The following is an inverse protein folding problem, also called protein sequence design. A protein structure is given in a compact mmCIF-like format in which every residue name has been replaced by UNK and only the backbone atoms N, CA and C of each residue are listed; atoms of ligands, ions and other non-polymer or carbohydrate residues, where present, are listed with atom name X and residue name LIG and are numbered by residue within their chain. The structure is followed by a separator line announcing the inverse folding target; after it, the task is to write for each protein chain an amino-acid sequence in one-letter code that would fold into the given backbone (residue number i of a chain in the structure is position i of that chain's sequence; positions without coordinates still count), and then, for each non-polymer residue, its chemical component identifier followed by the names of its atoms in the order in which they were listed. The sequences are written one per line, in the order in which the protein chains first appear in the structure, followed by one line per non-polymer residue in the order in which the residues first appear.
data_IF_152743577095
#
_entry.id   IF_152743577095
#
_cell.length_a   1.000
_cell.length_b   1.000
_cell.length_c   1.000
_cell.angle_alpha   90.00
_cell.angle_beta   90.00
_cell.angle_gamma   90.00
#
_symmetry.space_group_name_H-M   'P 1'
#
loop_
_entity.id
_entity.type
_entity.pdbx_description
1 polymer ?
#
# COMPACT_ATOMS: atom_id res chain seq x y z
N UNK A 1 15.06 -37.04 -10.78
CA UNK A 1 15.39 -37.26 -9.29
C UNK A 1 16.10 -35.93 -9.11
N UNK A 2 15.34 -34.85 -8.66
CA UNK A 2 15.58 -33.42 -8.53
C UNK A 2 15.38 -33.13 -6.83
N UNK A 3 16.44 -33.85 -6.39
CA UNK A 3 15.92 -32.97 -4.96
C UNK A 3 16.72 -31.94 -4.42
N UNK A 4 15.55 -30.90 -4.24
CA UNK A 4 16.02 -29.65 -4.35
C UNK A 4 15.53 -29.22 -2.48
N UNK A 5 16.82 -29.03 -1.44
CA UNK A 5 16.83 -29.18 -0.02
C UNK A 5 16.53 -27.65 0.14
N UNK A 6 15.28 -27.66 0.54
CA UNK A 6 15.15 -26.51 1.24
C UNK A 6 15.79 -26.34 3.32
N UNK A 7 17.33 -26.24 3.40
CA UNK A 7 17.74 -25.72 4.44
C UNK A 7 18.56 -24.10 3.94
N UNK A 8 17.21 -23.53 4.57
CA UNK A 8 17.46 -22.55 4.67
C UNK A 8 16.75 -21.79 5.97
N UNK A 9 17.83 -22.33 7.23
CA UNK A 9 17.93 -21.67 8.52
C UNK A 9 18.06 -20.42 8.11
N UNK A 10 17.58 -19.56 8.73
CA UNK A 10 17.92 -17.91 9.19
C UNK A 10 18.24 -16.89 8.13
N UNK A 11 17.30 -16.06 7.62
CA UNK A 11 17.31 -14.14 8.22
C UNK A 11 16.26 -13.82 8.00
N UNK A 12 15.52 -13.63 8.90
CA UNK A 12 14.64 -12.82 9.49
C UNK A 12 15.62 -11.52 9.51
N UNK A 13 15.60 -11.00 8.97
CA UNK A 13 16.13 -9.30 8.69
C UNK A 13 14.37 -8.16 8.55
N UNK A 14 14.68 -8.22 10.04
CA UNK A 14 13.78 -6.93 9.83
C UNK A 14 13.47 -5.51 9.25
N UNK A 15 13.68 -5.60 8.06
CA UNK A 15 13.62 -4.26 8.03
C UNK A 15 12.79 -3.45 8.02
N UNK A 16 12.93 -2.56 9.03
CA UNK A 16 11.55 -2.16 9.63
C UNK A 16 11.75 -0.58 8.86
N UNK A 17 12.26 -0.26 7.52
CA UNK A 17 12.22 0.43 7.20
C UNK A 17 12.26 0.14 5.20
N UNK A 18 10.92 0.11 5.37
CA UNK A 18 10.51 -0.51 3.69
C UNK A 18 10.86 0.47 2.58
N UNK A 19 10.91 2.03 3.15
CA UNK A 19 10.75 3.45 2.29
C UNK A 19 11.30 4.50 2.70
N UNK A 20 11.76 4.22 3.59
CA UNK A 20 12.44 5.99 4.05
C UNK A 20 12.38 7.15 3.10
N UNK A 21 12.93 6.96 1.62
CA UNK A 21 12.58 8.24 0.84
C UNK A 21 11.37 8.64 0.35
N UNK A 22 10.43 7.68 0.15
CA UNK A 22 8.91 7.93 0.24
C UNK A 22 8.76 8.61 1.39
N UNK A 23 8.83 8.53 2.52
CA UNK A 23 8.48 8.79 4.19
C UNK A 23 8.92 10.43 3.92
N UNK A 24 10.01 10.54 3.72
CA UNK A 24 11.00 11.73 3.93
C UNK A 24 10.60 12.63 2.85
N UNK A 25 10.22 12.35 1.64
CA UNK A 25 9.71 12.94 0.57
C UNK A 25 8.36 13.72 0.54
N UNK A 26 7.61 13.13 0.84
CA UNK A 26 6.42 14.00 1.53
C UNK A 26 6.07 14.19 2.40
N UNK A 27 6.53 14.16 3.33
CA UNK A 27 6.61 14.84 4.79
C UNK A 27 7.74 15.93 4.67
N UNK A 28 8.84 15.98 3.90
CA UNK A 28 9.23 17.12 3.28
C UNK A 28 8.58 18.18 2.60
N UNK A 29 7.64 17.81 1.77
CA UNK A 29 6.73 18.43 0.91
C UNK A 29 5.87 19.23 1.84
N UNK A 30 5.08 18.56 2.76
CA UNK A 30 3.76 19.35 3.24
C UNK A 30 4.68 20.33 4.41
N UNK A 31 5.74 19.87 5.31
CA UNK A 31 6.74 20.74 5.84
C UNK A 31 7.34 22.01 5.22
N UNK A 32 7.54 21.87 3.95
CA UNK A 32 7.63 22.78 3.45
C UNK A 32 6.78 23.47 2.99
N UNK A 33 5.62 23.28 2.49
CA UNK A 33 4.54 23.69 2.29
C UNK A 33 3.63 24.96 3.09
N UNK A 34 3.68 24.07 4.51
CA UNK A 34 3.71 25.03 5.85
C UNK A 34 4.57 26.26 5.34
N UNK A 35 5.78 25.72 5.82
CA UNK A 35 7.05 26.83 5.97
C UNK A 35 6.25 27.77 4.74
N UNK A 36 6.43 27.52 3.59
CA UNK A 36 6.23 28.70 2.86
C UNK A 36 4.81 29.32 2.70
N UNK A 37 3.51 29.00 3.34
CA UNK A 37 2.52 29.62 4.02
C UNK A 37 3.21 30.62 5.05
N UNK A 38 3.40 29.99 5.81
CA UNK A 38 4.33 30.95 6.84
C UNK A 38 4.97 32.04 6.73
N UNK A 39 5.90 31.91 5.98
CA UNK A 39 6.68 32.80 5.39
C UNK A 39 5.44 33.86 4.23
N UNK A 40 4.52 33.21 3.79
CA UNK A 40 3.46 34.46 3.36
C UNK A 40 3.43 35.21 3.62
N UNK A 41 2.61 34.54 5.17
CA UNK A 41 1.70 34.97 5.99
C UNK A 41 2.83 36.23 6.66
N UNK A 42 3.65 35.58 7.16
CA UNK A 42 4.85 37.06 7.52
C UNK A 42 5.16 38.00 7.22
N UNK A 43 5.02 37.54 5.28
CA UNK A 43 5.80 38.79 4.45
C UNK A 43 3.83 39.55 4.38
N UNK A 44 2.83 39.24 4.36
CA UNK A 44 1.33 39.97 4.35
C UNK A 44 1.40 40.93 5.48
N UNK A 45 1.88 40.20 6.60
CA UNK A 45 1.68 40.97 7.98
C UNK A 45 2.64 42.44 8.16
N UNK A 46 3.95 41.69 7.52
CA UNK A 46 4.87 43.07 7.68
C UNK A 46 4.86 43.88 6.57
N UNK A 47 4.14 43.77 5.22
CA UNK A 47 3.87 44.78 4.32
C UNK A 47 2.18 45.45 5.04
N UNK A 48 1.15 44.78 5.53
CA UNK A 48 0.26 45.38 6.14
C UNK A 48 0.46 46.48 7.00
N UNK A 49 1.65 46.18 8.58
CA UNK A 49 1.88 46.99 9.60
C UNK A 49 2.46 47.98 9.16
N UNK A 50 3.33 47.97 8.40
CA UNK A 50 4.12 48.71 7.83
C UNK A 50 3.53 49.94 7.03
N UNK A 51 2.96 49.37 6.23
CA UNK A 51 1.72 50.31 5.30
C UNK A 51 1.00 51.15 6.59
N UNK A 52 0.50 50.72 7.75
CA UNK A 52 -0.23 51.38 8.48
C UNK A 52 0.50 52.30 9.28
N UNK A 53 1.63 51.86 9.46
CA UNK A 53 2.22 52.88 10.52
C UNK A 53 3.16 53.85 9.52
N UNK A 54 3.05 53.71 8.56
CA UNK A 54 3.90 54.65 7.83
C UNK A 54 2.80 55.75 7.12
N UNK A 55 2.12 55.28 6.63
CA UNK A 55 0.11 56.34 6.26
C UNK A 55 -0.20 56.82 7.68
N UNK A 56 -0.48 55.98 9.21
CA UNK A 56 -0.85 56.60 10.23
C UNK A 56 -0.12 57.57 11.02
N UNK A 57 0.85 57.72 11.16
CA UNK A 57 2.13 58.17 12.08
C UNK A 57 3.40 58.93 11.75
N UNK A 58 3.26 59.87 10.34
CA UNK A 58 3.92 60.24 9.58
C UNK A 58 5.33 61.48 9.97
N UNK A 59 5.05 61.71 11.35
CA UNK A 59 5.52 62.52 12.19
C UNK A 59 5.34 62.30 14.07
N UNK A 60 5.39 61.01 14.38
CA UNK A 60 5.60 61.17 15.53
C UNK A 60 7.01 60.55 16.00
N UNK A 61 7.15 61.88 17.20
CA UNK A 61 8.75 61.50 17.80
C UNK A 61 8.76 60.27 18.37
N UNK A 62 8.00 59.36 19.13
CA UNK A 62 8.22 58.49 19.04
C UNK A 62 8.35 57.23 17.86
N UNK A 63 8.31 57.04 17.34
CA UNK A 63 8.31 56.43 15.97
C UNK A 63 9.28 55.26 16.11
N UNK A 64 10.73 55.47 16.14
CA UNK A 64 11.67 54.45 16.37
C UNK A 64 11.38 53.43 17.74
N UNK A 65 10.76 54.27 18.61
CA UNK A 65 10.07 53.05 19.89
C UNK A 65 9.16 52.00 19.54
N UNK A 66 8.20 53.06 19.03
CA UNK A 66 7.10 52.08 18.34
C UNK A 66 7.25 51.08 17.49
N UNK A 67 8.05 51.32 16.21
CA UNK A 67 8.72 50.33 15.91
C UNK A 67 9.67 49.12 16.46
N UNK A 68 10.33 49.31 17.08
CA UNK A 68 11.10 48.57 18.43
C UNK A 68 10.20 47.71 18.94
N UNK A 69 8.76 48.41 19.34
CA UNK A 69 8.16 47.40 20.07
C UNK A 69 7.03 46.57 19.27
N UNK A 70 6.60 47.06 18.11
CA UNK A 70 5.81 46.20 17.35
C UNK A 70 6.59 44.74 16.76
N UNK A 71 7.45 45.12 16.35
CA UNK A 71 8.66 44.14 15.59
C UNK A 71 9.06 43.10 16.75
N UNK A 72 9.48 44.08 17.76
CA UNK A 72 9.47 42.44 19.03
C UNK A 72 8.51 41.86 19.58
N UNK A 73 7.14 42.36 19.33
CA UNK A 73 5.88 41.35 19.57
C UNK A 73 5.83 40.76 18.38
N UNK A 74 5.77 41.03 17.17
CA UNK A 74 5.63 40.55 15.74
C UNK A 74 6.43 39.01 15.80
N UNK A 75 7.51 39.49 16.39
CA UNK A 75 8.57 38.02 16.30
C UNK A 75 8.30 37.22 17.38
N UNK A 76 7.72 37.56 18.25
CA UNK A 76 7.53 36.53 19.88
C UNK A 76 5.86 35.89 19.19
N UNK A 77 4.99 36.84 18.74
CA UNK A 77 4.04 36.19 18.07
C UNK A 77 3.31 35.30 16.69
N UNK A 78 4.08 35.27 15.78
CA UNK A 78 4.77 34.79 14.62
C UNK A 78 5.64 33.69 15.09
N UNK A 79 6.57 33.42 15.74
CA UNK A 79 7.70 32.70 15.92
C UNK A 79 7.01 31.47 16.92
N UNK A 80 6.79 31.66 17.56
CA UNK A 80 5.71 30.34 18.61
C UNK A 80 4.96 29.91 17.96
N UNK A 81 4.05 30.41 17.35
CA UNK A 81 2.60 29.56 17.02
C UNK A 81 3.20 28.71 15.64
N UNK A 82 4.08 29.53 14.98
CA UNK A 82 4.91 28.89 13.86
C UNK A 82 5.73 27.88 13.89
N UNK A 83 6.84 27.86 14.91
CA UNK A 83 7.32 26.25 15.46
C UNK A 83 5.95 25.44 16.21
N UNK A 84 5.41 25.68 16.64
CA UNK A 84 3.91 24.83 17.01
C UNK A 84 3.29 23.97 15.95
N UNK A 85 2.76 25.24 14.67
CA UNK A 85 2.42 24.69 13.49
C UNK A 85 2.98 23.32 12.85
N UNK A 86 4.72 24.04 12.52
CA UNK A 86 5.30 23.41 12.07
C UNK A 86 5.61 21.57 12.68
N UNK A 87 5.86 22.00 13.84
CA UNK A 87 6.07 20.40 15.14
C UNK A 87 4.55 19.95 14.73
N UNK A 88 3.58 20.26 14.84
CA UNK A 88 2.25 19.64 14.38
C UNK A 88 1.95 19.30 13.36
N UNK A 89 2.26 19.67 12.39
CA UNK A 89 2.47 19.63 10.84
C UNK A 89 3.18 18.27 10.74
N UNK A 90 4.36 18.13 11.29
CA UNK A 90 5.39 16.96 11.28
C UNK A 90 5.11 15.76 11.80
N UNK A 91 4.33 15.86 12.90
CA UNK A 91 4.03 15.07 13.72
C UNK A 91 2.92 14.13 13.03
N UNK A 92 1.80 15.23 13.02
CA UNK A 92 0.73 14.43 11.98
C UNK A 92 1.08 13.46 10.76
N UNK A 93 2.16 13.81 9.79
CA UNK A 93 2.09 13.13 8.48
C UNK A 93 3.10 12.22 9.10
N UNK A 94 4.24 11.87 10.18
CA UNK A 94 4.66 10.57 10.84
C UNK A 94 3.78 9.58 11.03
N UNK A 95 2.89 10.23 11.82
CA UNK A 95 1.45 9.31 12.37
C UNK A 95 0.86 8.88 11.19
N UNK A 96 0.47 9.36 10.15
CA UNK A 96 -0.47 9.62 9.19
C UNK A 96 0.50 7.97 7.91
N UNK A 97 1.68 8.91 7.32
CA UNK A 97 2.74 8.07 6.79
C UNK A 97 3.29 7.07 7.32
N UNK A 98 3.17 6.11 9.10
CA UNK A 98 3.27 4.97 9.39
C UNK A 98 1.73 3.87 9.38
N UNK A 99 1.42 4.91 9.27
CA UNK A 99 -0.56 4.19 9.35
C UNK A 99 -0.66 3.39 7.74
N UNK A 100 0.40 4.28 6.45
CA UNK A 100 0.36 3.46 5.18
C UNK A 100 1.46 2.34 4.85
N UNK A 101 2.56 3.33 5.03
CA UNK A 101 3.74 2.73 4.74
C UNK A 101 3.61 1.29 5.14
N UNK A 102 3.40 1.24 6.84
CA UNK A 102 3.89 -0.21 7.41
C UNK A 102 2.48 -1.35 6.88
N UNK A 103 1.20 -0.82 6.64
CA UNK A 103 0.09 -1.80 5.74
C UNK A 103 0.86 -2.38 4.11
N UNK A 104 0.82 -1.29 3.29
CA UNK A 104 1.62 -1.56 2.22
C UNK A 104 2.78 -2.04 2.35
N UNK A 105 3.51 -2.47 2.93
CA UNK A 105 5.08 -3.29 2.96
C UNK A 105 3.95 -4.76 3.20
N UNK A 106 3.65 -4.75 3.97
CA UNK A 106 3.08 -6.20 4.37
C UNK A 106 1.71 -6.87 3.53
N UNK A 107 1.33 -6.02 2.58
CA UNK A 107 0.62 -6.23 1.32
C UNK A 107 1.43 -6.88 0.54
N UNK A 108 2.64 -5.90 -0.16
CA UNK A 108 3.71 -6.38 -0.96
C UNK A 108 4.24 -7.47 -0.37
N UNK A 109 4.66 -7.99 0.75
CA UNK A 109 5.12 -9.03 1.09
C UNK A 109 4.03 -10.50 0.83
N UNK A 110 2.83 -10.14 1.00
CA UNK A 110 2.15 -10.92 1.04
C UNK A 110 2.28 -11.57 -0.82
N UNK A 111 1.76 -10.52 -1.29
CA UNK A 111 1.76 -10.58 -2.65
C UNK A 111 3.24 -11.61 -3.26
N UNK A 112 4.05 -10.98 -2.63
CA UNK A 112 5.64 -12.04 -3.38
C UNK A 112 5.28 -12.89 -2.44
N UNK A 113 5.08 -13.66 -1.35
CA UNK A 113 4.94 -14.70 -0.94
C UNK A 113 4.12 -15.67 -1.80
N UNK A 114 3.07 -14.92 -2.46
CA UNK A 114 1.91 -15.56 -3.24
C UNK A 114 2.18 -16.05 -4.73
N UNK A 115 3.68 -15.05 -5.21
CA UNK A 115 4.14 -15.11 -6.02
C UNK A 115 5.24 -16.35 -6.30
N UNK A 116 5.76 -16.57 -5.18
CA UNK A 116 6.27 -18.12 -5.05
C UNK A 116 5.65 -19.10 -4.25
N UNK A 117 4.25 -19.23 -4.35
CA UNK A 117 3.60 -20.37 -4.31
C UNK A 117 3.26 -20.52 -2.53
N UNK A 118 3.68 -19.41 -1.83
CA UNK A 118 3.17 -19.65 -0.47
C UNK A 118 1.98 -18.72 -0.27
N UNK A 119 0.99 -19.69 -0.07
CA UNK A 119 -0.74 -19.22 0.17
C UNK A 119 -0.26 -19.00 1.39
N UNK A 120 -1.04 -17.51 2.20
CA UNK A 120 -0.79 -17.61 3.46
C UNK A 120 -2.52 -17.65 3.95
N UNK A 121 -3.00 -18.18 5.13
CA UNK A 121 -4.68 -18.83 5.17
C UNK A 121 -5.38 -17.22 5.85
N UNK A 122 -5.05 -16.13 5.86
CA UNK A 122 -5.26 -14.61 5.75
C UNK A 122 -4.69 -13.62 6.05
N UNK A 123 -4.60 -12.55 5.59
CA UNK A 123 -4.12 -11.50 5.46
C UNK A 123 -5.20 -10.16 6.56
N UNK A 124 -4.12 -9.82 7.78
CA UNK A 124 -5.06 -9.17 8.25
C UNK A 124 -3.71 -7.65 8.69
N UNK A 125 -4.86 -6.44 8.42
CA UNK A 125 -3.98 -5.29 9.20
C UNK A 125 -4.35 -4.86 10.15
N UNK A 126 -3.52 -3.94 10.98
CA UNK A 126 -4.12 -3.29 12.46
C UNK A 126 -5.29 -2.27 12.04
N UNK A 127 -5.76 -1.80 13.31
CA UNK A 127 -7.48 -1.63 12.87
C UNK A 127 -7.44 0.11 12.73
N UNK A 128 -5.98 0.44 12.77
CA UNK A 128 -6.06 1.88 12.34
C UNK A 128 -5.77 2.07 10.98
N UNK A 129 -5.32 1.11 10.06
CA UNK A 129 -4.45 1.27 8.66
C UNK A 129 -5.51 1.21 7.98
N UNK A 130 -5.00 2.33 6.50
CA UNK A 130 -5.72 2.78 5.84
C UNK A 130 -6.11 1.54 4.74
N UNK A 131 -5.39 0.84 4.38
CA UNK A 131 -5.08 -0.25 3.77
C UNK A 131 -6.21 -1.82 3.99
N UNK A 132 -7.00 -1.76 4.67
CA UNK A 132 -7.41 -2.68 5.48
C UNK A 132 -8.94 -3.51 4.01
N UNK A 133 -9.40 -2.12 3.37
CA UNK A 133 -10.17 -2.66 2.13
C UNK A 133 -9.52 -4.01 1.33
N UNK A 134 -7.99 -3.08 0.92
CA UNK A 134 -7.48 -3.85 0.11
C UNK A 134 -6.86 -5.42 1.13
N UNK A 135 -6.77 -5.14 1.88
CA UNK A 135 -6.44 -6.58 2.64
C UNK A 135 -7.94 -7.49 2.78
N UNK A 136 -9.28 -6.68 2.78
CA UNK A 136 -10.21 -8.38 2.59
C UNK A 136 -10.24 -8.39 0.96
N UNK A 137 -9.67 -7.54 0.40
CA UNK A 137 -10.13 -7.90 -0.97
C UNK A 137 -8.99 -9.03 -1.50
N UNK A 138 -7.89 -8.79 -0.58
CA UNK A 138 -6.52 -10.20 -0.60
C UNK A 138 -7.22 -11.35 -0.40
N UNK A 139 -7.77 -11.39 1.00
CA UNK A 139 -8.64 -12.27 1.45
C UNK A 139 -9.58 -13.01 0.68
N UNK A 140 -10.56 -12.22 0.19
CA UNK A 140 -11.83 -12.47 -0.91
C UNK A 140 -11.01 -13.34 -1.97
N UNK A 141 -10.03 -12.64 -2.61
CA UNK A 141 -9.08 -13.73 -3.58
C UNK A 141 -8.83 -14.93 -3.12
N UNK A 142 -7.95 -14.90 -1.88
CA UNK A 142 -7.44 -16.54 -1.28
C UNK A 142 -8.50 -17.41 -1.14
N UNK A 143 -9.71 -16.29 -0.71
CA UNK A 143 -11.07 -17.66 -0.57
C UNK A 143 -11.62 -18.42 -1.60
N UNK A 144 -11.45 -17.52 -2.68
CA UNK A 144 -11.83 -17.72 -4.17
C UNK A 144 -10.91 -19.18 -4.66
N UNK A 145 -9.35 -18.67 -4.43
CA UNK A 145 -8.56 -19.73 -4.56
C UNK A 145 -8.73 -21.21 -3.71
N UNK A 146 -8.68 -20.95 -3.01
CA UNK A 146 -8.73 -22.37 -1.92
C UNK A 146 -10.49 -23.06 -2.44
N UNK A 147 -11.57 -22.07 -2.63
CA UNK A 147 -12.61 -22.99 -2.54
C UNK A 147 -12.33 -23.91 -4.21
N UNK A 148 -11.68 -23.16 -5.05
CA UNK A 148 -11.59 -23.50 -6.58
C UNK A 148 -10.75 -24.78 -6.34
N UNK A 149 -9.35 -24.59 -5.77
CA UNK A 149 -8.55 -25.84 -4.98
C UNK A 149 -9.00 -26.97 -4.66
N UNK A 150 -9.97 -26.57 -3.76
CA UNK A 150 -11.31 -27.79 -3.34
C UNK A 150 -11.62 -28.71 -4.65
N UNK A 151 -12.44 -27.50 -4.90
CA UNK A 151 -13.60 -28.51 -5.86
C UNK A 151 -12.43 -28.86 -6.95
N UNK A 152 -11.73 -28.70 -7.66
CA UNK A 152 -10.68 -29.51 -8.25
C UNK A 152 -10.04 -31.16 -7.43
N UNK A 153 -10.14 -30.68 -6.66
CA UNK A 153 -9.24 -31.79 -5.96
C UNK A 153 -10.43 -32.99 -5.86
N UNK A 154 -11.50 -32.53 -5.33
CA UNK A 154 -13.06 -33.04 -5.67
C UNK A 154 -13.03 -34.05 -6.92
N UNK A 155 -13.07 -33.25 -8.17
CA UNK A 155 -12.79 -33.26 -9.35
C UNK A 155 -11.87 -35.04 -9.46
N UNK A 156 -11.11 -34.72 -8.88
CA UNK A 156 -9.78 -35.73 -9.56
C UNK A 156 -10.09 -36.55 -8.56
N UNK A 157 -10.23 -36.50 -7.45
CA UNK A 157 -10.61 -37.90 -6.42
C UNK A 157 -12.08 -38.89 -7.24
N UNK A 158 -12.90 -37.55 -8.04
CA UNK A 158 -13.88 -38.83 -8.56
C UNK A 158 -13.39 -39.43 -9.66
N UNK A 159 -12.74 -38.86 -10.52
CA UNK A 159 -11.68 -39.60 -11.52
C UNK A 159 -11.07 -41.00 -10.93
N UNK A 160 -10.81 -40.59 -10.05
CA UNK A 160 -9.43 -42.00 -9.69
C UNK A 160 -10.46 -42.71 -9.33
N UNK A 161 -11.86 -42.66 -8.72
CA UNK A 161 -12.86 -43.93 -7.96
C UNK A 161 -13.34 -44.21 -9.19
N UNK A 162 -13.77 -43.59 -10.70
CA UNK A 162 -14.16 -44.20 -11.61
C UNK A 162 -13.49 -44.88 -12.36
N UNK A 163 -11.90 -44.38 -12.24
CA UNK A 163 -10.51 -45.32 -12.93
C UNK A 163 -10.87 -46.54 -12.04
N UNK A 164 -10.34 -46.73 -10.98
CA UNK A 164 -10.71 -47.61 -10.31
C UNK A 164 -11.68 -48.42 -10.05
N UNK A 165 -13.11 -48.15 -10.74
CA UNK A 165 -14.27 -48.68 -11.30
C UNK A 165 -13.96 -49.81 -12.23
N UNK A 166 -13.50 -49.33 -12.87
CA UNK A 166 -13.18 -49.40 -14.62
C UNK A 166 -12.40 -50.89 -14.90
N UNK A 167 -11.37 -50.81 -14.11
CA UNK A 167 -10.46 -51.62 -13.66
C UNK A 167 -11.32 -53.32 -13.40
N UNK A 168 -12.50 -53.28 -13.03
CA UNK A 168 -12.98 -54.04 -12.63
C UNK A 168 -14.30 -54.78 -13.63
N UNK A 169 -13.91 -54.43 -14.55
CA UNK A 169 -14.60 -55.06 -15.90
C UNK A 169 -15.68 -54.53 -16.58
N UNK A 170 -15.97 -53.98 -16.87
CA UNK A 170 -16.40 -52.82 -17.88
C UNK A 170 -16.22 -51.95 -18.76
N UNK A 171 -15.03 -52.31 -19.79
CA UNK A 171 -13.95 -51.36 -20.44
C UNK A 171 -14.69 -49.86 -20.93
N UNK A 172 -15.53 -50.54 -22.17
CA UNK A 172 -15.67 -49.36 -22.97
C UNK A 172 -17.08 -47.93 -22.47
N UNK A 173 -17.97 -48.02 -21.94
CA UNK A 173 -18.72 -46.89 -21.23
C UNK A 173 -18.15 -46.38 -19.77
N UNK A 174 -17.27 -47.15 -18.96
CA UNK A 174 -16.43 -46.30 -18.22
C UNK A 174 -15.11 -45.40 -18.92
N UNK A 175 -14.66 -46.29 -19.33
CA UNK A 175 -13.49 -45.38 -19.98
C UNK A 175 -14.02 -44.33 -21.23
N UNK A 176 -15.27 -44.26 -21.65
CA UNK A 176 -16.10 -43.13 -21.96
C UNK A 176 -16.02 -41.93 -21.07
N UNK A 177 -16.85 -42.58 -19.64
CA UNK A 177 -17.08 -41.68 -18.50
C UNK A 177 -15.51 -40.85 -18.19
N UNK A 178 -14.53 -41.53 -17.52
CA UNK A 178 -13.39 -41.17 -17.77
C UNK A 178 -12.80 -40.57 -18.18
N UNK A 179 -12.92 -40.76 -19.21
CA UNK A 179 -12.15 -39.52 -21.08
C UNK A 179 -13.01 -38.11 -20.84
N UNK A 180 -14.52 -38.04 -20.63
CA UNK A 180 -15.08 -37.46 -20.28
C UNK A 180 -14.87 -36.49 -19.58
N UNK A 181 -14.76 -37.02 -18.11
CA UNK A 181 -14.19 -36.62 -16.92
C UNK A 181 -12.81 -35.69 -16.85
N UNK A 182 -11.68 -36.24 -17.53
CA UNK A 182 -10.58 -36.22 -17.77
C UNK A 182 -10.22 -34.53 -19.18
N UNK A 183 -11.24 -34.71 -20.00
CA UNK A 183 -11.41 -33.62 -21.03
C UNK A 183 -12.43 -32.20 -20.35
N UNK A 184 -13.08 -32.51 -18.84
CA UNK A 184 -14.09 -31.49 -18.40
C UNK A 184 -12.68 -30.86 -17.09
N UNK A 185 -11.85 -31.46 -16.67
CA UNK A 185 -10.52 -31.27 -15.98
C UNK A 185 -9.67 -30.05 -16.66
N UNK A 186 -9.41 -31.08 -17.95
CA UNK A 186 -8.19 -30.26 -18.86
C UNK A 186 -9.10 -28.74 -19.28
N UNK A 187 -10.50 -28.47 -19.70
CA UNK A 187 -11.00 -27.46 -19.96
C UNK A 187 -10.90 -26.42 -19.29
N UNK A 188 -11.42 -26.90 -17.57
CA UNK A 188 -11.39 -26.14 -16.35
C UNK A 188 -9.77 -25.40 -16.27
N UNK A 189 -9.06 -25.73 -16.70
CA UNK A 189 -7.56 -25.93 -16.13
C UNK A 189 -7.01 -24.76 -17.68
N UNK A 190 -7.54 -24.89 -19.04
CA UNK A 190 -7.14 -24.25 -19.99
C UNK A 190 -7.99 -23.03 -20.18
N UNK A 191 -9.04 -22.93 -19.56
CA UNK A 191 -9.77 -21.80 -19.13
C UNK A 191 -9.34 -20.90 -18.34
N UNK A 192 -8.59 -21.33 -17.27
CA UNK A 192 -7.46 -20.76 -16.30
C UNK A 192 -6.14 -20.01 -17.51
N UNK A 193 -5.76 -20.90 -17.83
CA UNK A 193 -4.48 -20.67 -18.39
C UNK A 193 -4.74 -19.46 -19.60
N UNK A 194 -6.23 -19.18 -20.42
CA UNK A 194 -6.43 -18.87 -21.07
C UNK A 194 -6.56 -17.07 -20.14
N UNK A 195 -7.12 -17.12 -19.10
CA UNK A 195 -7.52 -15.87 -18.43
C UNK A 195 -6.26 -15.53 -18.37
N UNK A 196 -5.17 -16.14 -17.70
CA UNK A 196 -3.57 -15.83 -17.27
C UNK A 196 -2.98 -15.41 -18.21
N UNK A 197 -3.19 -15.86 -19.79
CA UNK A 197 -2.39 -15.54 -20.82
C UNK A 197 -2.93 -14.46 -21.74
N UNK A 198 -3.91 -13.82 -20.95
CA UNK A 198 -4.37 -12.73 -21.51
C UNK A 198 -3.52 -11.16 -21.25
N UNK A 199 -3.17 -11.15 -20.30
CA UNK A 199 -2.14 -9.77 -19.67
C UNK A 199 -0.45 -10.01 -19.90
N UNK A 200 0.20 -11.30 -20.68
CA UNK A 200 0.83 -11.48 -21.09
C UNK A 200 1.57 -10.66 -22.79
N UNK A 201 0.52 -10.31 -23.22
CA UNK A 201 0.31 -9.91 -24.52
C UNK A 201 0.16 -8.62 -24.86
N UNK A 202 -0.36 -7.50 -24.39
CA UNK A 202 -0.47 -6.05 -24.62
C UNK A 202 0.97 -5.34 -24.04
N UNK A 203 1.65 -5.42 -23.00
CA UNK A 203 2.50 -4.41 -22.94
C UNK A 203 4.47 -4.28 -23.20
N UNK A 204 4.10 -4.96 -25.21
CA UNK A 204 4.90 -4.89 -25.62
C UNK A 204 5.17 -4.20 -27.19
N UNK A 205 3.98 -3.63 -27.43
CA UNK A 205 3.66 -2.58 -28.80
C UNK A 205 2.94 -1.49 -28.43
N UNK A 206 3.77 0.10 -28.22
CA UNK A 206 3.05 0.67 -28.49
C UNK A 206 3.98 1.96 -27.68
N UNK A 207 4.43 2.67 -28.75
CA UNK A 207 5.20 4.19 -28.54
C UNK A 207 5.47 4.43 -26.91
#
# INVERSE_FOLDING_TARGET
MFGFDWNRKDRARHHYLVNKPMQLAYSGFLVWLVGVGMVIAWLITYYTIWNYIINGFPTAANLPAIIKQVNARLFWTLIIPGFLLLGIAGWSQIVLMHRIAGPAYRIRKVMMDMAHGIWPSEVKLRNQDYLKEVADEINLFLNGQRKWAMDLEHQLRELDEVLRESGAGQEEKQLADAQRQLEKVLRDLEAIFSVMNIDSGEKGAGS
#
